data_IF_155190548534
#
_entry.id   IF_155190548534
#
_cell.length_a   1.000
_cell.length_b   1.000
_cell.length_c   1.000
_cell.angle_alpha   90.00
_cell.angle_beta   90.00
_cell.angle_gamma   90.00
#
_symmetry.space_group_name_H-M   'P 1'
#
loop_
_entity.id
_entity.type
_entity.pdbx_description
1 polymer ?
#
# COMPACT_ATOMS: atom_id res chain seq x y z
N UNK A 1 4.03 1.90 -26.63
CA UNK A 1 5.74 1.86 -26.52
C UNK A 1 6.16 1.60 -24.87
N UNK A 2 6.89 0.67 -24.57
CA UNK A 2 7.05 0.94 -23.23
C UNK A 2 8.18 1.94 -22.10
N UNK A 3 6.82 2.23 -21.50
CA UNK A 3 7.95 3.92 -20.79
C UNK A 3 8.85 3.23 -20.66
N UNK A 4 9.71 4.80 -20.50
CA UNK A 4 11.37 4.50 -20.07
C UNK A 4 11.44 4.03 -18.31
N UNK A 5 10.03 4.33 -17.43
CA UNK A 5 10.17 4.22 -15.92
C UNK A 5 8.42 3.65 -15.74
N UNK A 6 8.52 2.37 -16.09
CA UNK A 6 7.07 1.87 -15.85
C UNK A 6 6.43 2.01 -14.49
N UNK A 7 5.37 1.76 -14.64
CA UNK A 7 4.35 1.57 -13.00
C UNK A 7 3.96 0.16 -13.07
N UNK A 8 4.09 -0.91 -12.07
CA UNK A 8 3.01 -2.38 -11.96
C UNK A 8 2.84 -1.91 -11.02
N UNK A 9 1.64 -2.53 -11.10
CA UNK A 9 0.64 -2.29 -9.45
C UNK A 9 0.12 -3.91 -9.36
N UNK A 10 0.21 -4.31 -8.11
CA UNK A 10 -0.36 -5.25 -7.61
C UNK A 10 -1.20 -5.15 -6.95
N UNK A 11 -3.21 -5.04 -7.45
CA UNK A 11 -4.08 -4.79 -6.23
C UNK A 11 -5.27 -5.71 -6.08
N UNK A 12 -5.38 -5.83 -5.02
CA UNK A 12 -6.16 -6.38 -4.38
C UNK A 12 -6.24 -6.23 -2.79
N UNK A 13 -7.85 -6.96 -2.05
CA UNK A 13 -8.38 -7.23 -0.88
C UNK A 13 -7.32 -7.75 0.14
N UNK A 14 -7.63 -6.86 1.19
CA UNK A 14 -6.94 -7.32 2.54
C UNK A 14 -7.05 -9.06 2.29
N UNK A 15 -6.21 -9.71 2.84
CA UNK A 15 -6.18 -11.29 2.98
C UNK A 15 -6.16 -12.19 1.19
N UNK A 16 -6.22 -11.24 -0.13
CA UNK A 16 -6.15 -11.53 -1.19
C UNK A 16 -5.05 -12.68 -1.55
N UNK A 17 -3.68 -12.09 -1.00
CA UNK A 17 -2.39 -12.64 -1.13
C UNK A 17 -1.60 -12.23 -2.21
N UNK A 18 -1.71 -10.52 -1.97
CA UNK A 18 -0.85 -10.04 -2.67
C UNK A 18 0.19 -9.40 -2.78
N UNK A 19 0.80 -10.13 -1.15
CA UNK A 19 1.81 -10.24 -0.51
C UNK A 19 2.76 -11.51 -1.01
N UNK A 20 1.68 -12.63 -1.00
CA UNK A 20 2.76 -13.44 -1.88
C UNK A 20 2.76 -13.46 -3.11
N UNK A 21 2.13 -12.35 -3.94
CA UNK A 21 2.83 -12.35 -5.28
C UNK A 21 3.28 -11.03 -5.31
N UNK A 22 3.72 -10.53 -4.59
CA UNK A 22 4.55 -9.58 -4.48
C UNK A 22 6.10 -10.04 -4.13
N UNK A 23 5.97 -11.20 -3.07
CA UNK A 23 7.38 -11.95 -3.12
C UNK A 23 7.23 -12.84 -4.53
N UNK A 24 6.47 -13.35 -4.81
CA UNK A 24 7.03 -13.89 -6.76
C UNK A 24 7.46 -13.01 -7.26
N UNK A 25 7.09 -11.94 -7.65
CA UNK A 25 8.01 -10.61 -7.97
C UNK A 25 9.11 -10.17 -7.24
N UNK A 26 9.37 -10.19 -6.54
CA UNK A 26 10.77 -9.92 -5.78
C UNK A 26 11.86 -11.05 -5.92
N UNK A 27 11.49 -12.51 -6.48
CA UNK A 27 12.51 -13.37 -7.02
C UNK A 27 12.92 -13.17 -8.56
N UNK A 28 11.56 -12.72 -9.50
CA UNK A 28 11.80 -13.00 -10.58
C UNK A 28 12.62 -11.32 -11.17
N UNK A 29 12.09 -10.91 -10.22
CA UNK A 29 12.97 -8.89 -10.50
C UNK A 29 15.30 -9.43 -10.06
N UNK A 30 14.75 -10.65 -8.76
CA UNK A 30 16.32 -10.69 -8.87
C UNK A 30 16.98 -11.61 -9.48
N UNK A 31 16.00 -12.68 -10.47
CA UNK A 31 16.88 -13.59 -11.29
C UNK A 31 16.72 -12.83 -12.44
N UNK A 32 16.24 -11.56 -12.97
CA UNK A 32 16.06 -10.90 -13.91
C UNK A 32 17.02 -9.67 -14.14
N UNK A 33 17.74 -9.36 -12.88
CA UNK A 33 18.80 -8.42 -12.60
C UNK A 33 17.49 -7.24 -12.56
N UNK A 34 16.77 -6.92 -12.29
CA UNK A 34 15.52 -5.98 -12.03
C UNK A 34 15.65 -5.11 -10.55
N UNK A 35 15.73 -4.09 -10.55
CA UNK A 35 15.96 -3.05 -9.87
C UNK A 35 14.74 -2.75 -9.17
N UNK A 36 13.84 -2.73 -8.68
CA UNK A 36 12.57 -2.00 -8.80
C UNK A 36 12.46 -1.23 -7.36
N UNK A 37 12.34 -0.30 -7.44
CA UNK A 37 11.63 1.22 -6.09
C UNK A 37 10.19 0.33 -5.98
N UNK A 38 10.19 -0.16 -4.69
CA UNK A 38 9.31 -1.16 -4.25
C UNK A 38 8.11 0.20 -3.21
N UNK A 39 6.97 -0.23 -3.43
CA UNK A 39 5.82 1.12 -3.04
C UNK A 39 4.61 0.02 -2.04
N UNK A 40 4.72 0.30 -0.78
CA UNK A 40 3.58 -0.18 -0.08
C UNK A 40 2.16 0.75 -0.17
N UNK A 41 1.12 -0.37 -0.37
CA UNK A 41 -0.42 1.06 -0.16
C UNK A 41 -0.49 1.34 1.42
N UNK A 42 -0.13 0.49 1.91
CA UNK A 42 -0.37 1.09 3.39
C UNK A 42 0.41 2.28 4.24
N UNK A 43 1.62 2.48 3.39
CA UNK A 43 1.89 4.08 3.05
C UNK A 43 1.45 4.84 3.03
N UNK A 44 -0.07 4.61 2.06
CA UNK A 44 -0.41 5.92 1.59
C UNK A 44 -1.86 6.48 2.49
N UNK A 45 -2.16 5.54 3.86
CA UNK A 45 -2.97 5.62 5.28
C UNK A 45 -2.81 7.18 5.43
N UNK A 46 -3.63 8.00 5.38
CA UNK A 46 -3.45 9.46 6.68
C UNK A 46 -3.13 9.50 7.91
N UNK A 47 -3.63 8.43 8.14
CA UNK A 47 -3.61 8.53 9.49
C UNK A 47 -2.84 7.23 10.30
N UNK A 48 -1.95 7.27 10.97
CA UNK A 48 -1.17 6.74 11.64
C UNK A 48 -1.87 5.69 12.71
N UNK A 49 -1.52 4.29 13.45
CA UNK A 49 -2.67 3.86 14.11
C UNK A 49 -3.30 4.41 15.42
N UNK A 50 -2.67 5.46 16.05
CA UNK A 50 -3.61 5.70 17.39
C UNK A 50 -4.22 7.20 16.10
N UNK A 51 -3.94 7.92 15.57
CA UNK A 51 -4.63 9.00 15.00
C UNK A 51 -5.72 8.14 14.39
N UNK A 52 -5.56 7.14 13.34
CA UNK A 52 -7.13 6.50 12.90
C UNK A 52 -7.77 5.85 13.91
N UNK A 53 -7.70 5.38 15.57
CA UNK A 53 -8.61 5.36 16.37
C UNK A 53 -9.20 6.55 16.61
N UNK A 54 -8.67 7.64 16.66
CA UNK A 54 -9.42 8.93 17.05
C UNK A 54 -10.25 8.95 15.54
N UNK A 55 -9.87 9.12 14.79
CA UNK A 55 -10.57 9.51 13.44
C UNK A 55 -11.89 8.48 13.12
N UNK A 56 -11.94 7.06 13.71
CA UNK A 56 -12.92 6.21 13.74
C UNK A 56 -13.45 6.52 14.77
N UNK A 57 -13.80 7.00 15.91
CA UNK A 57 -14.25 7.62 17.02
C UNK A 57 -15.06 8.97 16.70
N UNK A 58 -14.66 9.85 16.17
CA UNK A 58 -15.02 11.05 15.57
C UNK A 58 -15.92 10.89 14.42
N UNK A 59 -15.92 10.10 13.58
CA UNK A 59 -16.89 9.76 12.79
C UNK A 59 -18.02 9.26 13.37
N UNK A 60 -17.56 8.16 14.09
CA UNK A 60 -19.13 7.38 14.92
C UNK A 60 -19.47 8.56 15.72
N UNK A 61 -19.64 9.02 16.50
CA UNK A 61 -20.11 10.35 17.06
C UNK A 61 -20.91 11.45 15.82
N UNK A 62 -19.90 11.78 14.98
CA UNK A 62 -20.69 12.76 13.87
C UNK A 62 -21.62 11.78 12.81
N UNK A 63 -21.80 10.45 13.30
CA UNK A 63 -22.87 9.56 12.89
C UNK A 63 -22.29 9.47 11.08
N UNK A 64 -21.23 9.19 10.55
CA UNK A 64 -20.68 8.90 9.74
C UNK A 64 -20.19 7.56 9.96
N UNK A 65 -21.42 6.56 9.55
CA UNK A 65 -21.19 5.19 9.29
C UNK A 65 -20.66 4.19 8.02
N UNK A 66 -19.99 5.25 7.14
CA UNK A 66 -19.22 5.29 5.59
C UNK A 66 -17.98 5.46 5.94
N UNK A 67 -17.45 6.01 7.11
CA UNK A 67 -15.67 6.13 7.44
C UNK A 67 -14.74 4.74 7.74
N UNK A 68 -14.06 4.71 6.58
CA UNK A 68 -13.65 3.17 6.86
C UNK A 68 -11.72 3.39 6.71
N UNK A 69 -11.20 2.58 6.96
CA UNK A 69 -9.51 2.68 6.31
C UNK A 69 -9.30 2.71 5.14
N UNK A 70 -10.50 2.35 4.24
CA UNK A 70 -10.22 1.94 3.00
C UNK A 70 -10.29 3.19 1.87
N UNK A 71 -11.44 3.90 2.68
CA UNK A 71 -11.83 4.77 2.13
C UNK A 71 -10.88 6.26 1.65
N UNK A 72 -11.83 7.18 1.33
CA UNK A 72 -10.95 8.00 0.60
C UNK A 72 -10.59 9.35 1.62
N UNK A 73 -10.97 9.47 2.64
CA UNK A 73 -11.14 9.96 3.74
C UNK A 73 -9.96 9.36 4.71
N UNK A 74 -9.68 8.39 4.53
CA UNK A 74 -8.24 7.41 5.65
C UNK A 74 -7.42 7.14 4.66
N UNK A 75 -7.19 7.89 3.69
CA UNK A 75 -6.13 7.46 2.40
C UNK A 75 -5.59 9.20 1.70
N UNK A 76 -4.55 8.71 1.34
CA UNK A 76 -4.10 10.06 0.49
C UNK A 76 -3.61 9.64 -1.28
N UNK A 77 -5.06 9.70 -2.10
CA UNK A 77 -4.95 8.83 -3.28
C UNK A 77 -4.24 9.84 -3.88
N UNK A 78 -4.79 11.70 -3.76
CA UNK A 78 -3.73 12.46 -4.54
C UNK A 78 -2.22 12.49 -5.07
N UNK A 79 -1.78 11.61 -3.51
CA UNK A 79 -0.33 11.81 -3.05
C UNK A 79 0.29 10.80 -3.86
N UNK A 80 -0.41 9.13 -3.93
CA UNK A 80 -0.53 8.41 -4.74
C UNK A 80 -0.60 8.57 -6.06
N UNK A 81 -1.39 9.43 -6.68
CA UNK A 81 -1.48 9.34 -8.15
C UNK A 81 -0.47 10.41 -8.31
N UNK A 82 0.38 11.30 -7.59
CA UNK A 82 1.18 11.99 -7.61
C UNK A 82 2.41 11.39 -8.01
N UNK A 83 2.81 10.25 -6.91
CA UNK A 83 3.63 9.27 -6.79
C UNK A 83 3.89 8.53 -8.16
N UNK A 84 3.08 7.82 -8.76
CA UNK A 84 2.90 7.33 -9.66
C UNK A 84 3.46 8.19 -11.42
N UNK A 85 3.08 9.00 -11.27
CA UNK A 85 2.80 10.02 -12.51
C UNK A 85 4.42 10.54 -12.43
N UNK A 86 4.92 11.03 -11.48
CA UNK A 86 6.29 11.76 -11.51
C UNK A 86 7.31 10.54 -11.30
N UNK A 87 7.15 9.49 -10.86
CA UNK A 87 8.02 8.39 -11.41
C UNK A 87 7.98 7.78 -13.02
N UNK A 88 6.52 7.74 -13.42
CA UNK A 88 7.04 7.67 -14.59
C UNK A 88 7.53 8.22 -16.13
N UNK A 89 7.29 9.68 -15.14
CA UNK A 89 7.89 10.89 -16.17
C UNK A 89 9.32 10.61 -15.95
N UNK A 90 10.02 10.65 -14.54
CA UNK A 90 11.00 10.99 -14.32
C UNK A 90 12.05 9.56 -13.87
N UNK A 91 11.32 8.63 -13.36
CA UNK A 91 12.42 7.89 -12.84
C UNK A 91 12.31 8.10 -11.24
N UNK A 92 11.84 9.19 -10.48
CA UNK A 92 11.95 9.18 -9.17
C UNK A 92 10.97 9.75 -8.67
N UNK A 93 10.91 9.58 -7.12
CA UNK A 93 9.17 9.28 -6.54
C UNK A 93 9.71 9.78 -4.65
N UNK A 94 8.98 9.99 -4.53
CA UNK A 94 8.60 9.97 -2.78
C UNK A 94 8.34 8.69 -1.92
N UNK A 95 8.80 7.75 -1.19
CA UNK A 95 8.55 6.64 -0.12
C UNK A 95 8.41 6.76 1.12
N UNK A 96 7.78 6.52 1.63
CA UNK A 96 7.96 6.22 3.17
C UNK A 96 7.38 4.84 3.58
N UNK A 97 7.49 4.25 4.76
CA UNK A 97 6.89 3.16 5.34
C UNK A 97 5.64 3.34 6.14
N UNK A 98 4.81 2.35 6.47
CA UNK A 98 3.84 2.10 7.53
C UNK A 98 4.51 0.97 8.36
N UNK A 99 4.72 1.31 9.38
CA UNK A 99 5.60 0.23 10.70
C UNK A 99 4.71 -0.46 11.25
N UNK A 100 4.51 -2.29 10.74
CA UNK A 100 3.06 -2.45 11.30
C UNK A 100 3.84 -3.34 12.92
N UNK A 101 5.07 -3.78 13.02
CA UNK A 101 5.69 -4.87 13.90
C UNK A 101 6.72 -3.88 15.03
N UNK A 102 7.23 -4.41 15.68
CA UNK A 102 8.35 -3.82 16.58
C UNK A 102 9.97 -3.97 15.59
N UNK A 103 10.12 -5.45 14.94
CA UNK A 103 11.34 -5.27 14.54
C UNK A 103 10.85 -4.49 12.90
N UNK A 104 10.41 -3.83 12.52
CA UNK A 104 10.18 -3.15 11.17
C UNK A 104 10.36 -1.42 12.09
N UNK A 105 9.79 -1.73 13.42
CA UNK A 105 10.25 0.15 13.71
C UNK A 105 11.31 0.46 14.54
N UNK A 106 12.12 -1.00 15.03
CA UNK A 106 13.66 -0.68 15.55
C UNK A 106 14.42 -0.43 15.05
N UNK A 107 14.59 -0.44 13.71
CA UNK A 107 15.52 0.36 12.70
C UNK A 107 15.50 1.75 12.63
N UNK A 108 14.21 2.53 12.84
CA UNK A 108 14.06 3.72 12.30
C UNK A 108 13.92 4.38 14.04
N UNK A 109 14.21 3.95 14.92
CA UNK A 109 13.82 4.00 16.41
C UNK A 109 12.32 4.80 16.87
N UNK A 110 11.19 3.69 16.02
CA UNK A 110 10.07 4.43 15.88
C UNK A 110 9.31 3.53 16.47
N UNK A 111 7.78 3.45 16.89
CA UNK A 111 6.93 2.52 17.41
C UNK A 111 6.14 1.93 16.30
N UNK A 112 5.32 0.42 16.18
CA UNK A 112 4.56 -0.17 15.22
C UNK A 112 3.27 0.79 15.29
N UNK A 113 3.02 1.35 13.82
CA UNK A 113 1.82 1.88 14.01
C UNK A 113 1.75 3.31 13.47
N UNK A 114 3.37 3.57 13.14
CA UNK A 114 3.64 4.72 12.96
C UNK A 114 3.91 4.92 11.20
N UNK A 115 4.54 6.32 10.81
CA UNK A 115 5.46 5.98 9.32
C UNK A 115 6.61 6.43 9.40
N UNK A 116 7.30 5.89 8.71
CA UNK A 116 8.94 6.71 8.41
C UNK A 116 8.40 7.95 8.01
N UNK A 117 9.24 8.88 7.80
CA UNK A 117 9.57 10.26 6.70
C UNK A 117 9.55 9.90 5.46
N UNK A 118 8.88 10.79 4.73
CA UNK A 118 9.06 10.40 3.31
C UNK A 118 10.84 10.84 2.94
N UNK A 119 10.89 9.92 2.09
CA UNK A 119 12.14 9.96 1.23
C UNK A 119 12.12 10.05 0.03
N UNK A 120 13.49 11.05 -0.69
CA UNK A 120 13.37 11.15 -1.94
C UNK A 120 14.09 9.91 -2.53
N UNK A 121 13.17 8.99 -3.53
CA UNK A 121 14.41 8.03 -3.95
C UNK A 121 14.85 8.43 -5.59
N UNK A 122 15.83 8.52 -5.91
CA UNK A 122 16.18 9.34 -7.00
C UNK A 122 15.87 8.53 -8.10
N UNK A 123 16.60 8.90 -9.25
CA UNK A 123 15.95 7.71 -10.50
C UNK A 123 17.50 7.31 -10.56
N UNK A 124 17.07 5.51 -10.92
CA UNK A 124 18.38 4.89 -11.25
C UNK A 124 17.85 3.32 -11.07
N UNK A 125 16.44 3.28 -10.76
CA UNK A 125 15.35 2.02 -10.67
C UNK A 125 15.13 1.51 -12.04
N UNK A 126 14.64 0.57 -12.24
CA UNK A 126 14.04 0.17 -13.58
C UNK A 126 12.31 0.47 -13.69
N UNK A 127 11.54 -0.09 -12.23
CA UNK A 127 10.59 0.01 -12.45
C UNK A 127 10.15 0.64 -10.97
N UNK A 128 8.75 0.99 -10.92
CA UNK A 128 8.23 1.16 -9.69
C UNK A 128 7.39 0.16 -9.54
N UNK A 129 7.18 -0.90 -8.30
CA UNK A 129 6.60 -1.96 -7.86
C UNK A 129 5.24 -1.64 -6.94
N UNK A 130 4.32 -0.93 -7.29
CA UNK A 130 3.19 -1.35 -6.27
C UNK A 130 2.56 -2.80 -5.26
N UNK A 131 2.41 -2.84 -4.24
CA UNK A 131 1.69 -3.64 -3.44
C UNK A 131 0.94 -3.04 -2.56
N UNK A 132 -0.71 -3.24 -2.88
CA UNK A 132 -1.85 -2.35 -2.20
C UNK A 132 -3.11 -2.85 -2.57
N UNK A 133 -4.11 -2.37 -1.88
CA UNK A 133 -5.50 -1.87 -2.37
C UNK A 133 -5.78 -1.16 -3.39
N UNK A 134 -4.90 0.06 -3.41
CA UNK A 134 -5.43 1.17 -3.80
C UNK A 134 -4.53 1.04 -5.54
N UNK A 135 -4.22 0.89 -6.25
CA UNK A 135 -3.13 0.15 -7.04
C UNK A 135 -3.97 0.91 -8.50
N UNK A 136 -5.05 0.27 -8.45
CA UNK A 136 -5.72 0.96 -9.99
C UNK A 136 -7.39 1.74 -9.47
N UNK A 137 -7.23 2.26 -8.32
CA UNK A 137 -8.50 3.28 -7.74
C UNK A 137 -8.05 4.15 -8.82
N UNK A 138 -9.82 4.48 -8.78
CA UNK A 138 -10.31 5.98 -9.75
C UNK A 138 -11.39 6.93 -9.05
N UNK A 139 -11.36 7.95 -8.05
CA UNK A 139 -12.49 9.03 -8.07
C UNK A 139 -12.52 9.65 -8.52
N UNK A 140 -13.70 10.95 -7.86
CA UNK A 140 -13.86 12.49 -8.63
C UNK A 140 -12.43 12.80 -8.59
N UNK A 141 -11.57 12.27 -7.45
CA UNK A 141 -10.00 13.85 -7.00
C UNK A 141 -9.02 13.12 -7.53
N UNK A 142 -8.98 11.98 -8.12
CA UNK A 142 -7.60 11.08 -8.05
C UNK A 142 -7.79 10.05 -9.58
N UNK A 143 -7.09 9.74 -9.92
CA UNK A 143 -6.96 8.98 -11.30
C UNK A 143 -5.87 8.04 -11.15
N UNK A 144 -5.44 7.25 -10.30
CA UNK A 144 -3.83 6.55 -10.12
C UNK A 144 -4.15 5.57 -11.16
N UNK A 145 -5.28 4.97 -11.39
CA UNK A 145 -5.14 3.70 -12.31
C UNK A 145 -4.27 4.24 -13.89
N UNK A 146 -5.19 5.61 -14.28
CA UNK A 146 -4.20 5.94 -15.58
C UNK A 146 -2.37 6.19 -15.97
N UNK A 147 -1.85 6.03 -14.54
CA UNK A 147 -0.16 6.01 -14.16
C UNK A 147 0.26 4.91 -14.86
N UNK A 148 -0.77 3.45 -14.52
CA UNK A 148 -0.27 2.22 -14.40
C UNK A 148 -0.01 1.71 -15.75
N UNK A 149 0.91 1.48 -15.76
CA UNK A 149 1.64 0.44 -17.42
C UNK A 149 0.58 -0.67 -16.83
N UNK A 150 1.23 -1.70 -16.16
CA UNK A 150 0.50 -3.56 -15.79
C UNK A 150 -0.37 -2.84 -14.78
N UNK A 151 -1.32 -3.74 -14.50
CA UNK A 151 -2.19 -3.48 -13.25
C UNK A 151 -2.46 -5.10 -12.87
N UNK A 152 -2.59 -5.58 -11.93
CA UNK A 152 -2.61 -7.30 -11.70
C UNK A 152 -3.78 -7.46 -10.30
N UNK A 153 -4.70 -7.76 -10.92
CA UNK A 153 -5.40 -7.66 -10.24
C UNK A 153 -5.85 -9.11 -9.11
N UNK A 154 -5.36 -9.27 -7.66
CA UNK A 154 -5.56 -10.46 -7.46
C UNK A 154 -6.52 -10.70 -6.39
N UNK A 155 -7.73 -11.55 -7.29
CA UNK A 155 -9.12 -11.71 -6.84
C UNK A 155 -8.86 -13.73 -6.14
N UNK A 156 -9.22 -13.33 -4.89
CA UNK A 156 -9.56 -15.12 -4.10
C UNK A 156 -10.48 -15.91 -4.58
N UNK A 157 -10.72 -16.98 -4.66
CA UNK A 157 -12.07 -17.24 -3.98
C UNK A 157 -12.54 -16.96 -2.96
N UNK A 158 -13.75 -16.50 -2.76
CA UNK A 158 -14.23 -15.65 -1.67
C UNK A 158 -14.23 -16.55 -0.52
N UNK A 159 -14.66 -17.87 -0.39
CA UNK A 159 -14.26 -18.95 0.61
C UNK A 159 -12.93 -18.91 1.25
N UNK A 160 -11.89 -18.86 0.31
CA UNK A 160 -10.53 -18.86 0.90
C UNK A 160 -10.18 -17.08 1.40
N UNK A 161 -10.52 -16.29 1.06
CA UNK A 161 -10.43 -14.64 1.49
C UNK A 161 -10.70 -14.61 2.84
N UNK A 162 -11.96 -15.32 3.07
CA UNK A 162 -12.82 -15.31 4.21
C UNK A 162 -11.84 -16.01 5.23
N UNK A 163 -11.24 -17.42 4.76
CA UNK A 163 -10.46 -18.50 6.20
C UNK A 163 -9.08 -17.57 5.79
N UNK A 164 -8.52 -16.88 5.27
CA UNK A 164 -7.20 -16.25 5.33
C UNK A 164 -7.71 -15.10 6.34
N UNK A 165 -8.56 -14.07 6.44
CA UNK A 165 -8.90 -13.35 6.73
C UNK A 165 -9.03 -13.33 8.12
N UNK A 166 -9.68 -14.31 8.30
CA UNK A 166 -10.25 -15.06 9.73
C UNK A 166 -8.74 -15.40 10.66
N UNK A 167 -7.89 -16.41 10.10
CA UNK A 167 -6.66 -16.92 10.14
C UNK A 167 -6.22 -15.35 10.54
N UNK A 168 -5.68 -15.02 9.69
CA UNK A 168 -5.04 -13.73 10.45
C UNK A 168 -5.11 -13.04 11.54
N UNK A 169 -6.69 -12.78 11.35
CA UNK A 169 -6.94 -11.71 12.76
C UNK A 169 -6.95 -12.44 14.12
N UNK A 170 -7.40 -13.81 13.94
CA UNK A 170 -6.87 -14.21 15.02
C UNK A 170 -5.27 -14.81 15.78
N UNK A 171 -4.43 -14.91 14.43
CA UNK A 171 -3.36 -14.41 15.05
C UNK A 171 -2.61 -13.45 15.19
N UNK A 172 -3.27 -12.20 15.46
CA UNK A 172 -2.51 -11.20 15.56
C UNK A 172 -3.27 -10.28 16.58
N UNK A 173 -4.51 -11.15 17.59
CA UNK A 173 -5.50 -10.26 18.69
C UNK A 173 -4.25 -11.06 19.74
N UNK A 174 -4.00 -10.42 20.68
CA UNK A 174 -3.47 -10.79 22.26
C UNK A 174 -5.11 -11.66 22.58
N UNK A 175 -4.26 -12.81 23.20
CA UNK A 175 -5.16 -13.61 23.62
C UNK A 175 -5.62 -12.41 25.30
N UNK A 176 -6.89 -12.28 25.09
CA UNK A 176 -7.37 -11.50 26.41
C UNK A 176 -7.57 -12.84 27.47
N UNK A 177 -6.29 -13.00 28.21
CA UNK A 177 -6.86 -13.96 29.72
C UNK A 177 -7.11 -12.42 30.38
#
# INVERSE_FOLDING_TARGET
>A
MSKKYPVVAVTGSSGAGTTTVKVAFEHIFMREGVNPVVIEGDSYHRYNRAEMKVAMQEAEEDGNTSFSHFGPEANIFDKLEETFRTYGDTGSCERRYYLHSDEEAKPFGQKPGEFTPWETINAGTDLLFYEGLHGGIVTDDADVARHVDLLIGVVPIVNLEWIQTVSYTHLTLPTMQ
#
